data_IF_875149398940
#
_entry.id   IF_875149398940
#
_cell.length_a   1.000
_cell.length_b   1.000
_cell.length_c   1.000
_cell.angle_alpha   90.00
_cell.angle_beta   90.00
_cell.angle_gamma   90.00
#
_symmetry.space_group_name_H-M   'P 1'
#
loop_
_entity.id
_entity.type
_entity.pdbx_description
1 polymer ?
#
# COMPACT_ATOMS: atom_id res chain seq x y z
N UNK A 1 3.44 16.83 9.71
CA UNK A 1 3.14 15.50 8.63
C UNK A 1 3.71 16.11 7.46
N UNK A 2 3.74 14.84 6.55
CA UNK A 2 4.94 15.42 5.52
C UNK A 2 4.00 14.35 4.19
N UNK A 3 3.44 15.25 3.38
CA UNK A 3 3.07 13.91 2.28
C UNK A 3 3.99 13.49 1.21
N UNK A 4 3.72 12.76 0.56
CA UNK A 4 4.42 12.04 -0.38
C UNK A 4 3.92 11.33 -1.83
N UNK A 5 4.27 11.72 -2.97
CA UNK A 5 3.86 10.55 -4.12
C UNK A 5 4.70 9.26 -3.69
N UNK A 6 4.43 8.53 -3.91
CA UNK A 6 5.32 7.03 -4.04
C UNK A 6 4.82 6.47 -5.36
N UNK A 7 5.82 6.77 -6.86
CA UNK A 7 5.98 6.29 -7.58
C UNK A 7 6.40 4.41 -7.85
N UNK A 8 5.40 3.72 -8.90
CA UNK A 8 5.67 2.23 -9.43
C UNK A 8 6.24 1.53 -8.08
N UNK A 9 5.54 1.34 -7.21
CA UNK A 9 5.21 0.79 -5.52
C UNK A 9 4.95 -0.36 -6.47
N UNK A 10 5.18 -1.63 -5.44
CA UNK A 10 4.34 -2.60 -5.72
C UNK A 10 3.81 -2.87 -4.55
N UNK A 11 2.18 -3.29 -4.90
CA UNK A 11 1.30 -3.32 -3.67
C UNK A 11 0.97 -4.98 -3.21
N UNK A 12 0.84 -4.41 -1.83
CA UNK A 12 0.50 -6.12 -1.25
C UNK A 12 -0.31 -5.71 -0.23
N UNK A 13 -1.35 -6.45 0.09
CA UNK A 13 -2.43 -6.66 1.31
C UNK A 13 -3.08 -5.25 1.42
N UNK A 14 -4.06 -5.02 -0.04
CA UNK A 14 -4.79 -4.06 -0.37
C UNK A 14 -6.28 -4.31 0.28
N UNK A 15 -6.55 -2.97 1.34
CA UNK A 15 -7.85 -3.48 1.74
C UNK A 15 -8.23 -1.73 1.47
N UNK A 16 -8.78 -1.33 -0.09
CA UNK A 16 -8.83 0.09 -0.34
C UNK A 16 -10.22 0.35 -0.54
N UNK A 17 -11.02 -0.46 -1.44
CA UNK A 17 -12.18 -0.08 -1.17
C UNK A 17 -13.73 -0.22 0.33
N UNK A 18 -12.98 -0.52 0.78
CA UNK A 18 -14.24 -1.68 2.18
C UNK A 18 -12.74 -1.35 3.52
N UNK A 19 -13.35 -0.65 4.48
CA UNK A 19 -12.50 -0.46 6.02
C UNK A 19 -12.81 -1.65 6.42
N UNK A 20 -12.08 -2.19 6.95
CA UNK A 20 -11.63 -3.52 7.30
C UNK A 20 -10.69 -4.05 8.58
N UNK A 21 -11.47 -4.31 9.53
CA UNK A 21 -11.18 -4.47 11.30
C UNK A 21 -10.27 -5.74 10.90
N UNK A 22 -8.79 -5.03 11.57
CA UNK A 22 -7.48 -6.00 12.23
C UNK A 22 -7.88 -7.25 13.29
N UNK A 23 -7.89 -8.28 12.80
CA UNK A 23 -8.68 -9.73 13.98
C UNK A 23 -9.65 -10.07 13.90
N UNK A 24 -10.97 -8.91 13.12
CA UNK A 24 -12.15 -8.78 14.01
C UNK A 24 -12.41 -7.62 14.82
N UNK A 25 -11.33 -7.24 15.54
CA UNK A 25 -11.78 -6.37 16.43
C UNK A 25 -10.22 -4.98 16.23
N UNK A 26 -11.34 -3.97 16.72
CA UNK A 26 -10.74 -2.34 16.98
C UNK A 26 -11.83 -1.88 15.68
N UNK A 27 -11.02 -0.57 15.64
CA UNK A 27 -11.65 0.41 14.59
C UNK A 27 -11.19 -0.17 13.17
N UNK A 28 -12.30 -0.27 12.13
CA UNK A 28 -12.20 -0.67 11.11
C UNK A 28 -11.41 0.59 10.29
N UNK A 29 -10.36 0.00 8.82
CA UNK A 29 -9.73 0.79 8.18
C UNK A 29 -9.30 0.72 7.30
N UNK A 30 -8.88 1.34 5.81
CA UNK A 30 -8.16 1.50 4.75
C UNK A 30 -6.72 1.32 5.03
N UNK A 31 -6.10 0.13 4.39
CA UNK A 31 -4.81 0.11 4.45
C UNK A 31 -3.86 -0.38 3.13
N UNK A 32 -2.60 -0.46 2.68
CA UNK A 32 -2.29 -0.49 1.80
C UNK A 32 -0.44 -1.01 2.12
N UNK A 33 0.36 -1.68 1.43
CA UNK A 33 1.77 -2.40 1.82
C UNK A 33 2.18 -1.75 0.47
N UNK A 34 3.05 -1.28 0.17
CA UNK A 34 4.14 -0.77 -0.77
C UNK A 34 5.34 -1.52 -0.57
N UNK A 35 5.37 -1.99 -1.49
CA UNK A 35 6.92 -2.81 -1.69
C UNK A 35 7.92 -1.94 -2.50
N UNK A 36 9.15 -1.97 -2.22
CA UNK A 36 9.99 -0.70 -2.97
C UNK A 36 11.40 -1.27 -3.03
N UNK A 37 11.95 -1.78 -4.28
CA UNK A 37 12.86 -2.19 -4.64
C UNK A 37 14.19 -1.48 -3.72
N UNK A 38 15.56 -2.25 -3.71
CA UNK A 38 16.53 -1.35 -2.69
C UNK A 38 17.32 -0.31 -3.80
N UNK A 39 16.97 -0.26 -4.66
CA UNK A 39 17.27 1.00 -5.66
C UNK A 39 16.47 2.32 -6.14
N UNK A 40 15.13 1.72 -5.34
CA UNK A 40 13.71 2.58 -5.22
C UNK A 40 14.25 3.78 -5.46
N UNK A 41 14.39 5.24 -6.54
CA UNK A 41 14.82 6.42 -6.26
C UNK A 41 13.94 7.07 -5.07
N UNK A 42 12.89 6.60 -4.29
CA UNK A 42 12.35 7.57 -3.64
C UNK A 42 12.47 7.05 -2.06
N UNK A 43 13.62 6.09 -2.40
CA UNK A 43 13.63 5.68 -0.82
C UNK A 43 14.42 7.04 -0.03
N UNK A 44 15.27 7.48 -0.51
CA UNK A 44 16.06 8.78 0.11
C UNK A 44 14.90 9.67 1.00
N UNK A 45 13.96 10.38 -0.38
CA UNK A 45 12.85 10.80 0.36
C UNK A 45 11.87 10.93 1.57
N UNK A 46 11.44 9.14 1.29
CA UNK A 46 10.78 9.21 3.00
C UNK A 46 11.83 9.17 3.90
N UNK A 47 13.24 8.39 3.64
CA UNK A 47 13.61 8.82 5.15
C UNK A 47 14.35 10.17 5.35
N UNK A 48 13.71 11.27 4.10
CA UNK A 48 13.80 12.58 4.58
C UNK A 48 12.58 13.16 5.18
N UNK A 49 11.36 12.84 4.78
CA UNK A 49 10.37 12.92 5.59
C UNK A 49 10.09 12.23 6.92
N UNK A 50 10.66 11.16 7.00
CA UNK A 50 10.85 10.33 8.50
C UNK A 50 11.36 11.23 9.29
N UNK A 51 12.22 11.76 9.16
CA UNK A 51 13.17 13.11 9.65
C UNK A 51 12.57 14.26 9.78
N UNK A 52 12.27 14.62 8.76
CA UNK A 52 11.35 15.99 8.98
C UNK A 52 10.53 15.97 10.12
N UNK A 53 9.44 14.93 9.68
CA UNK A 53 8.50 14.94 10.87
C UNK A 53 8.68 14.56 12.05
N UNK A 54 9.73 13.93 12.21
CA UNK A 54 10.40 13.55 13.43
C UNK A 54 10.99 14.79 14.52
N UNK A 55 11.58 15.52 13.24
CA UNK A 55 12.05 16.96 13.96
C UNK A 55 10.97 18.00 14.24
N UNK A 56 10.13 17.95 13.49
CA UNK A 56 8.73 18.88 13.99
C UNK A 56 8.25 18.37 15.62
N UNK A 57 8.02 17.03 15.31
CA UNK A 57 7.48 16.93 16.36
C UNK A 57 8.22 16.54 18.14
N UNK A 58 9.30 16.53 17.73
CA UNK A 58 9.94 16.08 19.03
C UNK A 58 11.42 17.00 18.98
N UNK A 59 11.65 17.89 18.04
CA UNK A 59 12.73 18.93 18.00
C UNK A 59 14.19 18.09 18.70
N UNK A 60 14.86 18.99 19.62
CA UNK A 60 15.96 18.70 20.15
C UNK A 60 16.14 16.72 20.67
N UNK A 61 14.98 16.47 20.87
CA UNK A 61 14.65 15.51 21.46
C UNK A 61 14.78 14.05 20.53
N UNK A 62 14.56 14.38 18.96
CA UNK A 62 14.81 13.66 18.74
C UNK A 62 15.53 12.57 17.71
N UNK A 63 16.98 13.16 18.17
CA UNK A 63 17.91 11.89 17.83
C UNK A 63 17.66 10.77 19.04
N UNK A 64 17.54 10.90 20.24
CA UNK A 64 17.17 10.06 20.72
C UNK A 64 16.19 9.16 21.20
N UNK A 65 15.40 10.09 21.03
CA UNK A 65 13.60 9.30 20.25
C UNK A 65 13.80 8.12 18.93
N UNK A 66 14.53 8.57 18.23
CA UNK A 66 14.39 8.06 16.68
C UNK A 66 15.22 7.12 17.02
N UNK A 67 16.09 6.64 17.50
CA UNK A 67 17.19 5.38 17.79
C UNK A 67 16.36 4.40 18.62
N UNK A 68 14.93 5.18 19.61
CA UNK A 68 14.35 3.93 20.76
C UNK A 68 13.08 3.38 19.45
N UNK A 69 12.79 4.06 18.52
CA UNK A 69 11.83 4.22 17.53
C UNK A 69 12.57 3.48 16.29
N UNK A 70 13.74 3.38 15.66
CA UNK A 70 14.48 2.61 15.16
C UNK A 70 14.70 1.06 15.51
N UNK A 71 14.86 0.75 17.05
CA UNK A 71 15.49 -0.28 17.61
C UNK A 71 13.90 -1.06 17.99
N UNK A 72 12.68 -0.37 17.62
CA UNK A 72 11.12 -0.88 17.38
C UNK A 72 10.73 -1.70 16.39
N UNK A 73 11.53 -0.90 15.82
CA UNK A 73 10.94 -1.13 14.43
C UNK A 73 9.73 -0.55 13.90
N UNK A 74 9.67 0.87 14.77
CA UNK A 74 8.46 1.72 14.57
C UNK A 74 8.34 3.33 13.42
N UNK A 75 9.31 2.99 12.44
CA UNK A 75 9.64 3.87 11.51
C UNK A 75 8.17 3.41 10.38
N UNK A 76 7.89 4.58 9.51
CA UNK A 76 7.17 4.37 8.88
C UNK A 76 7.72 3.29 7.69
N UNK A 77 9.38 3.41 7.08
CA UNK A 77 10.25 2.63 6.49
C UNK A 77 10.54 1.40 6.95
N UNK A 78 10.20 0.26 6.60
CA UNK A 78 10.81 -1.25 6.88
C UNK A 78 11.72 -1.61 6.43
N UNK A 79 12.35 -2.61 6.87
CA UNK A 79 13.28 -3.79 5.89
C UNK A 79 12.16 -5.08 5.32
N UNK A 80 12.28 -5.39 4.17
CA UNK A 80 11.25 -6.38 3.97
C UNK A 80 11.62 -7.76 4.44
N UNK A 81 13.28 -7.89 4.74
CA UNK A 81 14.00 -9.01 5.46
C UNK A 81 13.25 -9.19 6.57
N UNK A 82 13.03 -8.60 7.48
CA UNK A 82 11.78 -8.96 8.78
C UNK A 82 10.67 -10.07 8.01
N UNK A 83 10.27 -9.48 7.26
CA UNK A 83 9.09 -9.96 6.86
C UNK A 83 9.41 -11.75 5.76
N UNK A 84 10.40 -11.92 5.77
CA UNK A 84 11.16 -13.29 4.92
C UNK A 84 10.03 -14.86 4.82
N UNK A 85 8.70 -14.65 5.02
CA UNK A 85 8.18 -15.60 4.64
C UNK A 85 7.12 -15.00 4.00
N UNK A 86 7.32 -13.79 3.62
CA UNK A 86 6.08 -13.12 2.74
C UNK A 86 6.61 -12.75 1.54
N UNK A 87 5.91 -13.23 0.06
CA UNK A 87 6.27 -13.14 -0.96
C UNK A 87 6.54 -11.30 -1.34
N UNK A 88 7.29 -11.40 -2.15
CA UNK A 88 7.51 -9.39 -2.26
C UNK A 88 8.48 -9.17 -1.28
N UNK A 89 8.81 -9.23 -0.37
CA UNK A 89 9.16 -9.00 1.19
C UNK A 89 10.68 -8.78 1.14
N UNK A 90 11.68 -10.01 0.98
CA UNK A 90 12.85 -10.09 0.98
C UNK A 90 13.48 -9.39 -0.15
N UNK A 91 14.73 -9.02 0.30
CA UNK A 91 15.67 -7.96 -0.09
C UNK A 91 15.00 -6.71 -1.06
N UNK A 92 13.60 -6.36 -0.09
CA UNK A 92 13.15 -5.18 -0.23
C UNK A 92 12.98 -4.38 0.67
N UNK A 93 12.31 -2.81 0.50
CA UNK A 93 12.06 -2.03 1.50
C UNK A 93 10.42 -2.24 1.78
N UNK A 94 9.61 -2.04 2.64
CA UNK A 94 8.04 -1.67 2.45
C UNK A 94 7.91 -0.57 3.49
N UNK A 95 6.62 0.01 3.43
CA UNK A 95 6.16 1.07 4.12
C UNK A 95 4.58 0.88 4.22
N UNK A 96 4.42 0.06 5.16
CA UNK A 96 2.43 -0.33 5.87
C UNK A 96 1.81 1.15 5.74
N UNK A 97 0.50 1.39 5.34
CA UNK A 97 -0.01 2.41 4.99
C UNK A 97 -1.70 2.18 5.65
N UNK A 98 -1.97 2.95 6.48
CA UNK A 98 -3.38 2.67 7.36
C UNK A 98 -4.46 4.35 6.59
N UNK A 99 -5.78 3.89 7.30
CA UNK A 99 -6.48 5.52 7.06
C UNK A 99 -7.42 4.68 7.73
N UNK A 100 -8.21 5.62 8.27
CA UNK A 100 -9.49 5.97 9.11
C UNK A 100 -10.96 5.37 8.34
N UNK A 101 -11.85 4.66 8.64
CA UNK A 101 -13.10 4.47 8.10
C UNK A 101 -13.74 6.07 7.26
N UNK A 102 -13.45 6.94 8.26
CA UNK A 102 -13.46 8.39 7.78
C UNK A 102 -12.52 8.61 7.11
N UNK A 103 -12.03 8.42 6.37
CA UNK A 103 -10.65 9.15 5.29
C UNK A 103 -10.65 7.77 4.69
N UNK A 104 -11.53 7.62 3.53
CA UNK A 104 -11.21 6.74 2.32
C UNK A 104 -10.42 7.38 1.43
N UNK A 105 -9.23 6.22 0.95
CA UNK A 105 -8.36 6.46 -0.09
C UNK A 105 -8.80 6.85 -1.53
N UNK A 106 -8.33 8.12 -2.34
CA UNK A 106 -9.12 7.86 -3.87
C UNK A 106 -8.16 7.04 -4.40
N UNK A 107 -9.54 5.69 -5.34
CA UNK A 107 -8.35 4.89 -5.95
C UNK A 107 -9.05 5.23 -7.75
N UNK A 108 -8.06 5.39 -8.33
CA UNK A 108 -7.87 5.75 -9.93
C UNK A 108 -7.30 5.21 -10.54
N UNK A 109 -7.69 4.91 -11.83
CA UNK A 109 -7.18 4.38 -13.01
C UNK A 109 -5.92 4.82 -13.55
N UNK A 110 -5.14 4.57 -14.40
CA UNK A 110 -4.21 5.15 -15.15
C UNK A 110 -4.66 6.88 -16.04
N UNK A 111 -5.40 6.84 -16.44
CA UNK A 111 -6.37 7.63 -16.81
C UNK A 111 -7.13 8.81 -16.10
N UNK A 112 -6.59 8.59 -14.60
CA UNK A 112 -7.53 9.03 -13.64
C UNK A 112 -8.86 8.51 -13.45
N UNK A 113 -9.65 8.05 -13.98
CA UNK A 113 -10.99 7.45 -13.97
C UNK A 113 -10.85 6.81 -12.42
N UNK A 114 -12.18 6.94 -11.68
CA UNK A 114 -12.39 6.65 -10.74
C UNK A 114 -12.52 4.97 -10.38
N UNK A 115 -12.15 3.91 -9.58
CA UNK A 115 -11.80 2.66 -10.11
C UNK A 115 -12.45 2.04 -8.72
N UNK A 116 -13.70 1.09 -9.01
CA UNK A 116 -14.73 0.52 -7.36
C UNK A 116 -13.99 -0.95 -7.61
N UNK A 117 -14.56 -1.23 -6.90
CA UNK A 117 -14.24 -2.63 -6.03
C UNK A 117 -14.44 -4.16 -7.42
N UNK A 118 -15.22 -3.52 -8.28
CA UNK A 118 -15.95 -4.84 -9.59
C UNK A 118 -14.60 -4.73 -10.50
N UNK A 119 -14.35 -3.65 -10.45
CA UNK A 119 -13.05 -3.11 -11.62
C UNK A 119 -12.02 -4.48 -11.77
N UNK A 120 -11.98 -4.96 -10.22
CA UNK A 120 -10.75 -5.77 -10.40
C UNK A 120 -9.65 -5.50 -10.02
N UNK A 121 -9.05 -4.00 -9.47
CA UNK A 121 -7.84 -3.44 -9.77
C UNK A 121 -8.21 -2.08 -8.59
N UNK A 122 -6.82 -1.70 -7.97
CA UNK A 122 -5.39 -2.09 -7.84
C UNK A 122 -5.08 -3.16 -6.86
N UNK A 123 -4.88 -4.38 -7.38
CA UNK A 123 -4.64 -5.65 -6.47
C UNK A 123 -3.68 -6.13 -6.00
N UNK A 124 -3.13 -6.78 -4.88
CA UNK A 124 -2.25 -7.40 -4.42
C UNK A 124 -1.06 -8.08 -5.46
N UNK A 125 -0.09 -7.56 -5.56
CA UNK A 125 0.87 -7.72 -6.71
C UNK A 125 0.71 -6.96 -8.28
N UNK A 126 0.15 -5.71 -8.73
CA UNK A 126 0.19 -4.94 -9.24
C UNK A 126 1.37 -3.99 -8.87
N UNK A 127 1.56 -2.72 -9.80
CA UNK A 127 1.76 -1.67 -9.69
C UNK A 127 1.23 -0.61 -9.78
N UNK A 128 1.59 0.43 -8.45
CA UNK A 128 0.73 1.30 -8.60
C UNK A 128 1.75 3.00 -8.05
N UNK A 129 1.42 4.04 -8.16
CA UNK A 129 1.68 5.53 -7.43
C UNK A 129 0.32 5.14 -6.50
N UNK A 130 1.21 5.95 -5.25
CA UNK A 130 0.46 5.87 -4.10
C UNK A 130 0.73 7.76 -3.01
N UNK A 131 -0.15 8.10 -3.04
CA UNK A 131 -0.08 9.31 -1.89
C UNK A 131 -0.26 8.64 -0.97
N UNK A 132 1.05 9.53 0.04
CA UNK A 132 0.73 8.86 1.50
C UNK A 132 1.42 10.07 2.52
N UNK A 133 0.44 10.37 3.65
CA UNK A 133 1.00 11.19 4.42
C UNK A 133 1.81 10.67 5.60
N UNK A 134 3.24 11.43 5.72
CA UNK A 134 3.58 11.04 7.26
C UNK A 134 3.03 11.78 8.30
N UNK A 135 2.99 11.17 9.32
CA UNK A 135 3.07 11.93 10.82
C UNK A 135 3.35 11.04 12.18
N UNK A 136 3.91 12.12 13.09
CA UNK A 136 4.29 11.14 14.18
C UNK A 136 2.96 11.01 15.01
N UNK A 137 3.53 10.27 16.12
CA UNK A 137 2.25 9.19 17.03
C UNK A 137 3.21 9.37 18.52
N UNK A 138 2.53 9.89 19.11
CA UNK A 138 3.33 10.00 20.64
C UNK A 138 2.02 9.81 21.76
N UNK A 139 1.88 8.85 22.05
CA UNK A 139 0.60 8.77 22.80
C UNK A 139 0.77 7.11 23.78
N UNK A 140 -0.31 6.78 24.58
CA UNK A 140 -0.05 5.43 25.08
C UNK A 140 0.74 4.33 24.51
N UNK A 141 0.18 4.37 23.35
CA UNK A 141 0.51 3.08 22.67
C UNK A 141 2.22 3.01 22.19
N UNK A 142 3.25 4.30 22.97
CA UNK A 142 4.20 4.24 22.36
C UNK A 142 4.49 5.89 20.95
N UNK A 143 5.44 5.73 20.81
CA UNK A 143 6.21 6.33 19.77
C UNK A 143 6.22 6.22 18.80
N UNK A 144 6.34 6.38 17.51
CA UNK A 144 6.30 5.96 15.90
C UNK A 144 6.19 7.06 14.88
N UNK A 145 6.26 6.53 13.41
CA UNK A 145 6.40 7.43 12.06
C UNK A 145 5.51 6.55 11.54
N UNK A 146 4.18 7.23 11.38
CA UNK A 146 3.38 6.43 11.26
C UNK A 146 3.00 6.73 9.44
N UNK A 147 2.25 5.96 8.42
CA UNK A 147 2.03 6.05 7.00
C UNK A 147 0.67 6.37 6.96
N UNK A 148 0.17 7.25 6.01
CA UNK A 148 -1.87 7.45 6.01
C UNK A 148 -1.76 7.15 4.67
N UNK A 149 -2.62 6.19 3.76
CA UNK A 149 -2.60 6.20 2.64
C UNK A 149 -3.90 7.55 2.59
N UNK A 150 -3.59 7.87 1.31
CA UNK A 150 -4.72 9.20 0.48
C UNK A 150 -5.17 8.71 -0.68
N UNK A 151 -4.14 8.42 -1.41
CA UNK A 151 -4.71 8.07 -2.82
C UNK A 151 -3.66 6.90 -3.60
N UNK A 152 -5.14 5.97 -4.38
CA UNK A 152 -3.57 5.03 -4.89
C UNK A 152 -4.24 5.08 -6.39
N UNK A 153 -3.35 5.19 -7.41
CA UNK A 153 -3.57 5.31 -9.16
C UNK A 153 -2.52 3.64 -9.05
N UNK A 154 -3.54 2.74 -9.94
CA UNK A 154 -3.46 1.82 -10.92
C UNK A 154 -2.07 2.07 -11.63
N UNK A 155 -1.00 1.75 -12.24
CA UNK A 155 0.11 1.48 -12.76
C UNK A 155 0.10 0.39 -14.37
N UNK A 156 0.14 -0.22 -13.90
CA UNK A 156 0.03 -1.75 -14.41
C UNK A 156 0.13 -3.26 -13.62
N UNK A 157 -0.37 -3.96 -14.34
CA UNK A 157 -0.04 -5.95 -13.64
C UNK A 157 1.31 -6.05 -13.29
N UNK A 158 1.05 -6.81 -12.45
CA UNK A 158 2.05 -8.18 -11.93
C UNK A 158 1.75 -8.81 -11.72
N UNK A 159 2.43 -10.52 -10.78
CA UNK A 159 2.05 -11.18 -10.67
C UNK A 159 1.35 -11.16 -9.37
N UNK A 160 -0.24 -11.77 -9.06
CA UNK A 160 -0.67 -11.60 -7.88
C UNK A 160 -0.02 -12.49 -6.92
N UNK A 161 0.15 -11.90 -5.57
CA UNK A 161 0.50 -12.45 -4.52
C UNK A 161 -0.33 -13.58 -4.16
N UNK A 162 -1.51 -13.67 -4.56
CA UNK A 162 -3.26 -14.77 -4.18
C UNK A 162 -3.17 -15.67 -5.49
N UNK A 163 -2.30 -15.76 -6.42
CA UNK A 163 -1.83 -17.40 -6.92
C UNK A 163 -1.82 -16.68 -8.76
N UNK A 164 -1.33 -15.96 -9.17
CA UNK A 164 -1.67 -15.58 -11.01
C UNK A 164 -2.52 -14.67 -10.84
N UNK A 165 -2.17 -14.02 -12.20
CA UNK A 165 -2.57 -12.62 -13.02
C UNK A 165 -4.02 -13.16 -13.54
N UNK A 166 -4.93 -12.46 -12.65
CA UNK A 166 -6.50 -12.76 -13.62
C UNK A 166 -6.01 -12.42 -15.02
N UNK A 167 -6.83 -13.40 -16.07
CA UNK A 167 -7.13 -12.85 -17.62
C UNK A 167 -7.74 -11.96 -17.92
N UNK A 168 -7.19 -11.38 -18.39
CA UNK A 168 -7.27 -10.32 -19.38
C UNK A 168 -8.52 -10.45 -20.05
N UNK A 169 -9.37 -9.55 -20.33
CA UNK A 169 -11.36 -9.97 -21.54
C UNK A 169 -10.49 -10.35 -22.51
N UNK A 170 -9.05 -9.74 -23.12
CA UNK A 170 -8.59 -9.95 -24.43
C UNK A 170 -8.54 -11.25 -24.76
N UNK A 171 -8.38 -12.04 -23.24
CA UNK A 171 -8.08 -13.63 -23.79
C UNK A 171 -9.45 -14.67 -23.76
N UNK A 172 -10.58 -13.62 -23.88
CA UNK A 172 -11.97 -14.26 -24.11
C UNK A 172 -12.64 -13.92 -25.44
N UNK A 173 -13.33 -14.79 -26.27
CA UNK A 173 -14.42 -14.52 -27.23
C UNK A 173 -15.58 -14.17 -26.88
N UNK A 174 -16.31 -12.99 -27.24
CA UNK A 174 -17.31 -13.01 -27.32
C UNK A 174 -18.64 -13.99 -27.31
N UNK A 175 -19.17 -14.48 -26.52
CA UNK A 175 -20.26 -15.47 -26.72
C UNK A 175 -21.65 -14.92 -26.82
N UNK A 176 -21.90 -15.71 -27.90
CA UNK A 176 -23.19 -14.85 -28.98
C UNK A 176 -24.18 -15.88 -28.12
N UNK A 177 -25.57 -15.21 -28.10
CA UNK A 177 -26.73 -16.23 -28.28
C UNK A 177 -27.17 -17.17 -29.22
N UNK A 178 -26.79 -18.89 -29.23
CA UNK A 178 -26.70 -19.55 -29.95
C UNK A 178 -25.55 -20.40 -30.39
N UNK A 179 -24.21 -20.19 -29.53
CA UNK A 179 -22.97 -21.13 -29.88
C UNK A 179 -22.97 -22.24 -29.73
N UNK A 180 -24.40 -22.71 -28.69
CA UNK A 180 -24.46 -23.86 -27.68
C UNK A 180 -25.61 -24.37 -28.53
N UNK A 181 -26.14 -24.02 -29.41
CA UNK A 181 -27.38 -24.49 -29.84
C UNK A 181 -27.36 -25.86 -30.57
N UNK A 182 -25.76 -26.04 -31.15
CA UNK A 182 -25.41 -27.27 -32.28
C UNK A 182 -25.12 -28.11 -31.36
N UNK A 183 -24.85 -28.26 -30.05
CA UNK A 183 -23.67 -29.18 -29.38
C UNK A 183 -24.84 -30.12 -28.57
N UNK A 184 -25.80 -30.53 -28.55
CA UNK A 184 -27.07 -30.95 -28.13
C UNK A 184 -28.47 -31.54 -28.94
N UNK A 185 -27.56 -31.55 -30.71
CA UNK A 185 -28.36 -32.64 -31.59
C UNK A 185 -27.75 -33.82 -31.44
#
# INVERSE_FOLDING_TARGET
MSKLMITNARLAFPDLFKAVTFDGTGEPSYSATLLLGPDHPQLAAIRAAQEAVGLDKWGAKWAAIKKEIEAKDKMALHDGDTKGSLDGFPGNFFVSTRAKANARPTIIDRDKTPLTEADGRPYGGCFVNCSIELWAQDNSYGKRINAQVRGVQFVRDGDSFAGGIPASSDEFEAVTDGAYADDLA
#
